data_IF_851380680632
#
_entry.id   IF_851380680632
#
_cell.length_a   1.000
_cell.length_b   1.000
_cell.length_c   1.000
_cell.angle_alpha   90.00
_cell.angle_beta   90.00
_cell.angle_gamma   90.00
#
_symmetry.space_group_name_H-M   'P 1'
#
loop_
_entity.id
_entity.type
_entity.pdbx_description
1 polymer ?
#
# COMPACT_ATOMS: atom_id res chain seq x y z
N UNK A 1 18.62 -4.85 -14.69
CA UNK A 1 17.37 -4.02 -15.73
C UNK A 1 16.42 -3.65 -14.83
N UNK A 2 15.60 -4.81 -14.85
CA UNK A 2 14.11 -4.88 -14.40
C UNK A 2 14.11 -4.40 -13.03
N UNK A 3 15.08 -5.13 -11.87
CA UNK A 3 14.24 -4.07 -10.81
C UNK A 3 14.70 -2.61 -10.74
N UNK A 4 15.57 -2.18 -11.53
CA UNK A 4 16.09 -0.37 -11.53
C UNK A 4 14.63 0.15 -12.92
N UNK A 5 13.87 -0.87 -13.70
CA UNK A 5 12.23 -0.37 -14.46
C UNK A 5 11.76 -0.21 -13.13
N UNK A 6 11.15 -1.63 -12.62
CA UNK A 6 9.83 -1.47 -11.51
C UNK A 6 10.24 -0.83 -10.53
N UNK A 7 11.14 -0.94 -9.95
CA UNK A 7 11.41 0.04 -8.41
C UNK A 7 12.00 1.03 -8.26
N UNK A 8 11.86 2.03 -9.95
CA UNK A 8 12.32 3.24 -9.77
C UNK A 8 10.95 4.00 -9.36
N UNK A 9 11.11 5.37 -8.74
CA UNK A 9 10.26 6.01 -8.25
C UNK A 9 8.48 6.13 -8.77
N UNK A 10 9.17 6.86 -10.06
CA UNK A 10 8.16 6.89 -11.34
C UNK A 10 6.90 5.16 -11.01
N UNK A 11 7.82 4.68 -11.02
CA UNK A 11 7.21 3.01 -11.21
C UNK A 11 6.32 2.45 -10.33
N UNK A 12 6.92 3.18 -9.13
CA UNK A 12 5.93 2.72 -7.68
C UNK A 12 4.92 3.48 -8.12
N UNK A 13 5.16 4.90 -8.17
CA UNK A 13 3.76 6.02 -8.32
C UNK A 13 3.10 5.13 -9.64
N UNK A 14 3.29 5.00 -10.54
CA UNK A 14 2.52 4.36 -11.56
C UNK A 14 1.44 3.26 -10.94
N UNK A 15 2.31 1.92 -10.18
CA UNK A 15 1.51 1.00 -9.33
C UNK A 15 0.70 1.70 -8.68
N UNK A 16 0.81 2.78 -7.70
CA UNK A 16 -0.03 2.88 -6.66
C UNK A 16 -1.24 3.49 -7.50
N UNK A 17 -1.07 4.64 -8.77
CA UNK A 17 -2.27 4.54 -9.25
C UNK A 17 -3.27 3.64 -9.84
N UNK A 18 -2.31 2.57 -10.56
CA UNK A 18 -3.24 1.29 -10.99
C UNK A 18 -4.03 0.58 -9.62
N UNK A 19 -3.39 0.42 -8.95
CA UNK A 19 -3.62 -0.22 -7.26
C UNK A 19 -4.86 0.68 -6.64
N UNK A 20 -4.57 2.25 -7.05
CA UNK A 20 -5.92 2.94 -6.41
C UNK A 20 -6.98 3.16 -7.18
N UNK A 21 -6.94 3.16 -8.40
CA UNK A 21 -8.13 2.80 -8.92
C UNK A 21 -9.46 2.25 -8.54
N UNK A 22 -8.74 0.69 -9.10
CA UNK A 22 -9.77 -0.13 -8.69
C UNK A 22 -10.19 -0.27 -7.09
N UNK A 23 -9.16 0.00 -6.18
CA UNK A 23 -9.43 0.34 -4.56
C UNK A 23 -10.28 1.47 -4.60
N UNK A 24 -10.08 2.44 -5.30
CA UNK A 24 -11.19 3.57 -5.07
C UNK A 24 -12.56 3.07 -5.53
N UNK A 25 -12.83 2.63 -7.17
CA UNK A 25 -14.00 2.06 -7.26
C UNK A 25 -14.76 0.65 -6.58
N UNK A 26 -13.99 0.10 -5.75
CA UNK A 26 -14.56 -1.47 -4.94
C UNK A 26 -15.07 -0.32 -3.53
N UNK A 27 -14.37 0.76 -3.31
CA UNK A 27 -14.60 1.28 -2.10
C UNK A 27 -16.03 1.81 -2.07
N UNK A 28 -16.28 2.60 -3.14
CA UNK A 28 -17.61 3.09 -3.78
C UNK A 28 -18.62 2.18 -3.67
N UNK A 29 -18.29 0.80 -4.58
CA UNK A 29 -19.29 -0.31 -4.23
C UNK A 29 -19.59 -0.98 -3.31
N UNK A 30 -18.38 -0.96 -2.46
CA UNK A 30 -18.80 -1.84 -0.83
C UNK A 30 -19.88 -0.64 0.14
N UNK A 31 -19.09 0.21 0.02
CA UNK A 31 -20.58 1.33 0.52
C UNK A 31 -21.96 1.31 0.00
N UNK A 32 -22.04 1.31 -1.36
CA UNK A 32 -23.31 1.35 -1.84
C UNK A 32 -23.84 0.04 -1.56
N UNK A 33 -23.71 -1.23 -1.64
CA UNK A 33 -23.74 -2.59 -1.32
C UNK A 33 -24.26 -2.93 0.15
N UNK A 34 -23.34 -1.41 1.19
CA UNK A 34 -23.92 -1.69 2.38
C UNK A 34 -25.05 -0.69 2.76
N UNK A 35 -24.96 0.28 2.58
CA UNK A 35 -25.99 1.41 3.14
C UNK A 35 -26.64 1.70 1.90
N UNK A 36 -26.96 1.50 0.85
CA UNK A 36 -27.75 2.30 -0.57
C UNK A 36 -28.34 1.18 -1.00
N UNK A 37 -28.12 -0.07 -1.30
CA UNK A 37 -28.68 -1.52 -1.11
C UNK A 37 -29.60 -1.85 -0.43
N UNK A 38 -30.92 -2.08 -0.57
CA UNK A 38 -31.94 -2.34 0.70
C UNK A 38 -31.55 -3.46 1.45
N UNK A 39 -31.96 -3.51 2.39
CA UNK A 39 -31.40 -4.24 3.70
C UNK A 39 -31.65 -6.01 4.01
N UNK A 40 -32.04 -6.73 2.69
CA UNK A 40 -32.51 -8.27 2.51
C UNK A 40 -31.90 -8.50 1.81
N UNK A 41 -30.71 -8.76 1.63
CA UNK A 41 -30.14 -9.57 0.53
C UNK A 41 -28.73 -9.88 0.96
N UNK A 42 -28.63 -11.04 1.39
CA UNK A 42 -27.58 -11.66 1.59
C UNK A 42 -26.28 -11.48 0.92
N UNK A 43 -26.89 -11.60 -0.22
CA UNK A 43 -26.01 -11.80 -1.41
C UNK A 43 -24.87 -10.33 -1.83
N UNK A 44 -25.08 -9.66 -0.82
CA UNK A 44 -24.82 -8.05 -1.01
C UNK A 44 -23.86 -7.84 0.22
N UNK A 45 -24.10 -8.32 0.68
CA UNK A 45 -23.32 -8.70 2.28
C UNK A 45 -22.10 -9.80 1.91
N UNK A 46 -22.39 -10.69 1.19
CA UNK A 46 -21.55 -11.57 0.35
C UNK A 46 -20.27 -11.23 -0.19
N UNK A 47 -20.71 -10.11 -1.55
CA UNK A 47 -20.34 -9.16 -2.39
C UNK A 47 -18.81 -8.44 -2.17
N UNK A 48 -19.82 -7.69 -0.90
CA UNK A 48 -19.00 -6.39 -0.20
C UNK A 48 -18.04 -7.01 0.63
N UNK A 49 -17.98 -8.21 1.29
CA UNK A 49 -17.01 -8.92 1.76
C UNK A 49 -15.62 -9.59 0.66
N UNK A 50 -16.19 -10.30 -0.17
CA UNK A 50 -15.31 -10.54 -1.50
C UNK A 50 -14.45 -9.66 -2.00
N UNK A 51 -15.12 -8.31 -2.13
CA UNK A 51 -14.57 -7.20 -2.90
C UNK A 51 -13.24 -6.56 -1.46
N UNK A 52 -13.70 -6.71 -0.16
CA UNK A 52 -13.04 -6.28 0.79
C UNK A 52 -11.73 -7.37 1.11
N UNK A 53 -12.35 -8.64 0.92
CA UNK A 53 -10.56 -9.63 0.82
C UNK A 53 -10.12 -9.17 -0.18
N UNK A 54 -10.39 -9.46 -1.63
CA UNK A 54 -9.57 -9.13 -2.66
C UNK A 54 -8.80 -7.77 -2.75
N UNK A 55 -9.24 -6.71 -2.15
CA UNK A 55 -8.71 -5.44 -2.00
C UNK A 55 -7.72 -5.56 -0.96
N UNK A 56 -8.04 -5.94 0.14
CA UNK A 56 -7.40 -6.53 1.28
C UNK A 56 -5.79 -7.29 0.35
N UNK A 57 -6.33 -8.35 -0.22
CA UNK A 57 -4.77 -9.04 -0.89
C UNK A 57 -4.02 -8.25 -1.56
N UNK A 58 -4.47 -7.41 -2.49
CA UNK A 58 -3.77 -6.32 -3.50
C UNK A 58 -2.83 -5.43 -2.48
N UNK A 59 -3.00 -4.98 -1.14
CA UNK A 59 -2.89 -4.30 -0.39
C UNK A 59 -1.60 -4.32 -0.08
N UNK A 60 -2.34 -6.01 0.41
CA UNK A 60 -0.99 -7.20 1.37
C UNK A 60 0.30 -6.76 -0.07
N UNK A 61 -0.01 -7.68 -1.23
CA UNK A 61 0.86 -7.82 -2.16
C UNK A 61 2.02 -6.90 -2.18
N UNK A 62 0.95 -5.82 -2.25
CA UNK A 62 1.75 -4.28 -3.03
C UNK A 62 2.63 -3.85 -2.19
N UNK A 63 2.49 -4.30 -0.39
CA UNK A 63 3.07 -3.82 1.08
C UNK A 63 4.27 -4.70 0.58
N UNK A 64 4.46 -5.98 0.64
CA UNK A 64 5.95 -6.65 0.66
C UNK A 64 6.46 -6.06 -0.28
N UNK A 65 6.10 -6.04 -1.47
CA UNK A 65 6.85 -5.08 -2.54
C UNK A 65 7.67 -3.77 -1.94
N UNK A 66 7.19 -3.17 -1.32
CA UNK A 66 7.16 -1.52 -0.99
C UNK A 66 8.32 -2.25 0.45
N UNK A 67 8.12 -2.90 1.14
CA UNK A 67 8.86 -3.68 2.31
C UNK A 67 9.81 -3.88 2.39
N UNK A 68 10.13 -4.55 1.44
CA UNK A 68 11.18 -5.31 1.08
C UNK A 68 11.65 -5.26 -0.27
N UNK A 69 11.54 -3.72 -0.52
CA UNK A 69 12.07 -3.22 -1.98
C UNK A 69 13.54 -3.72 -2.31
N UNK A 70 14.28 -3.63 -1.26
CA UNK A 70 15.65 -3.84 -1.30
C UNK A 70 16.42 -5.67 -2.31
N UNK A 71 15.03 -6.70 -1.04
CA UNK A 71 15.18 -7.96 -1.39
C UNK A 71 14.39 -8.07 -2.97
N UNK A 72 13.45 -7.81 -3.29
CA UNK A 72 12.50 -7.52 -4.57
C UNK A 72 13.82 -7.72 -5.30
N UNK A 73 14.60 -6.13 -5.22
CA UNK A 73 15.38 -5.46 -6.08
C UNK A 73 17.04 -6.82 -6.53
N UNK A 74 17.19 -7.20 -5.17
CA UNK A 74 18.09 -8.19 -5.35
C UNK A 74 17.54 -9.77 -6.36
N UNK A 75 16.30 -9.90 -6.05
CA UNK A 75 16.03 -10.83 -6.48
C UNK A 75 15.68 -10.75 -8.62
N UNK A 76 15.82 -9.18 -8.60
CA UNK A 76 15.41 -9.03 -9.77
C UNK A 76 16.76 -8.83 -10.37
N UNK A 77 17.85 -9.00 -9.86
CA UNK A 77 19.10 -8.76 -10.30
C UNK A 77 19.74 -7.31 -10.20
N UNK A 78 19.52 -6.93 -8.92
CA UNK A 78 20.39 -6.06 -8.07
C UNK A 78 20.22 -3.99 -8.71
N UNK A 79 20.21 -3.78 -7.91
CA UNK A 79 20.41 -2.27 -8.57
C UNK A 79 21.86 -1.48 -8.42
N UNK A 80 22.85 -1.49 -9.46
CA UNK A 80 23.32 0.09 -9.31
C UNK A 80 23.13 1.25 -8.60
N UNK A 81 23.85 0.96 -7.28
CA UNK A 81 23.60 2.61 -6.54
C UNK A 81 24.05 3.64 -6.64
N UNK A 82 23.56 4.25 -7.53
CA UNK A 82 24.03 5.79 -8.43
C UNK A 82 23.97 6.99 -7.39
N UNK A 83 23.46 6.84 -6.13
CA UNK A 83 23.17 7.58 -5.41
C UNK A 83 22.52 7.37 -3.79
N UNK A 84 23.59 6.97 -2.84
CA UNK A 84 23.33 5.88 -1.70
C UNK A 84 22.26 6.77 -0.92
N UNK A 85 22.84 7.96 -0.47
CA UNK A 85 21.90 8.70 0.02
C UNK A 85 20.03 8.73 -0.04
N UNK A 86 20.05 9.12 -1.62
CA UNK A 86 19.11 9.27 -2.09
C UNK A 86 17.59 8.21 -2.54
N UNK A 87 18.19 6.91 -2.82
CA UNK A 87 18.23 5.65 -2.39
C UNK A 87 17.36 5.29 -0.71
N UNK A 88 18.92 5.38 -0.35
CA UNK A 88 17.71 5.13 1.24
C UNK A 88 16.59 6.22 2.04
N UNK A 89 16.97 7.26 1.80
CA UNK A 89 15.78 8.14 1.81
C UNK A 89 14.29 7.30 1.51
N UNK A 90 14.03 6.98 -0.32
CA UNK A 90 13.52 6.05 -0.82
C UNK A 90 13.07 4.87 0.04
N UNK A 91 13.79 4.23 0.00
CA UNK A 91 13.61 3.04 0.59
C UNK A 91 13.23 3.13 2.25
N UNK A 92 13.46 4.03 3.19
CA UNK A 92 12.71 4.35 3.92
C UNK A 92 11.15 4.92 3.82
N UNK A 93 10.76 5.35 3.02
CA UNK A 93 9.62 6.01 2.54
C UNK A 93 8.94 4.31 2.10
N UNK A 94 9.19 3.51 1.21
CA UNK A 94 8.28 2.14 1.55
C UNK A 94 8.51 1.63 2.30
N UNK A 95 9.23 1.38 2.73
CA UNK A 95 9.56 0.55 4.14
C UNK A 95 8.15 0.90 4.83
N UNK A 96 8.24 1.86 5.76
CA UNK A 96 7.00 2.73 6.27
C UNK A 96 5.81 2.22 5.58
N UNK A 97 5.48 2.44 4.39
CA UNK A 97 4.50 2.56 3.43
C UNK A 97 3.72 1.34 3.69
N UNK A 98 4.97 0.22 3.03
CA UNK A 98 4.56 -1.24 2.79
C UNK A 98 4.29 -1.75 3.91
N UNK A 99 4.81 -1.86 5.21
CA UNK A 99 4.30 -2.00 6.46
C UNK A 99 2.86 -1.69 6.62
N UNK A 100 2.74 -0.14 6.53
CA UNK A 100 1.16 0.33 6.81
C UNK A 100 0.13 -0.43 5.71
N UNK A 101 0.73 -1.00 4.28
CA UNK A 101 -0.48 -1.47 3.74
C UNK A 101 -0.98 -3.03 3.89
N UNK A 102 0.41 -3.57 4.45
CA UNK A 102 0.48 -5.23 5.03
C UNK A 102 -0.56 -4.82 6.36
N UNK A 103 -0.26 -4.39 7.09
CA UNK A 103 -1.42 -4.36 7.97
C UNK A 103 -2.54 -3.96 8.09
N UNK A 104 -2.85 -2.52 7.41
CA UNK A 104 -4.11 -2.30 7.16
C UNK A 104 -4.74 -3.95 6.11
N UNK A 105 -4.40 -3.80 5.20
CA UNK A 105 -5.16 -4.77 4.14
C UNK A 105 -5.47 -6.70 5.25
N UNK A 106 -4.30 -6.68 5.91
CA UNK A 106 -4.72 -7.92 6.58
C UNK A 106 -5.67 -7.70 7.94
N UNK A 107 -5.52 -6.71 8.52
CA UNK A 107 -6.92 -6.11 8.91
C UNK A 107 -8.30 -6.46 8.87
N UNK A 108 -8.33 -5.80 7.32
CA UNK A 108 -9.73 -5.82 6.08
C UNK A 108 -10.17 -7.13 6.75
N UNK A 109 -9.22 -7.86 5.98
CA UNK A 109 -9.26 -9.69 5.89
C UNK A 109 -9.80 -10.16 6.85
N UNK A 110 -9.08 -9.62 8.41
CA UNK A 110 -9.87 -10.32 9.26
C UNK A 110 -11.11 -9.50 9.53
N UNK A 111 -11.76 -8.76 9.15
CA UNK A 111 -12.67 -8.20 9.39
C UNK A 111 -13.89 -8.51 8.17
N UNK A 112 -13.92 -9.33 7.58
CA UNK A 112 -14.17 -9.92 6.14
C UNK A 112 -14.40 -11.70 7.35
N UNK A 113 -13.35 -12.19 7.58
CA UNK A 113 -13.41 -13.54 7.92
C UNK A 113 -14.06 -13.76 9.57
N UNK A 114 -14.28 -12.78 10.04
CA UNK A 114 -15.26 -12.46 11.31
C UNK A 114 -16.65 -12.81 10.87
N UNK A 115 -17.13 -12.60 9.70
CA UNK A 115 -18.91 -12.64 9.29
C UNK A 115 -18.96 -13.67 8.32
N UNK A 116 -17.51 -14.22 7.68
CA UNK A 116 -18.13 -15.74 7.07
C UNK A 116 -18.00 -17.20 7.65
N UNK A 117 -17.59 -16.75 9.41
CA UNK A 117 -17.67 -17.20 10.10
C UNK A 117 -19.51 -18.13 10.21
N UNK A 118 -20.34 -19.42 9.73
CA UNK A 118 -20.94 -19.83 9.78
C UNK A 118 -21.83 -19.32 11.31
N UNK A 119 -23.09 -18.77 11.16
CA UNK A 119 -24.29 -17.94 12.25
C UNK A 119 -24.43 -19.78 12.63
N UNK A 120 -23.91 -20.97 12.53
CA UNK A 120 -24.58 -22.18 13.85
C UNK A 120 -23.21 -21.66 14.58
N UNK A 121 -22.28 -21.68 14.34
CA UNK A 121 -20.65 -21.36 15.22
C UNK A 121 -20.94 -20.06 15.85
N UNK A 122 -20.90 -19.09 15.49
CA UNK A 122 -21.06 -17.46 16.02
C UNK A 122 -21.98 -16.81 15.39
N UNK A 123 -23.44 -16.91 15.56
CA UNK A 123 -24.46 -15.94 15.02
C UNK A 123 -23.90 -14.62 14.97
N UNK A 124 -23.57 -13.64 13.45
CA UNK A 124 -23.14 -12.56 13.50
C UNK A 124 -24.35 -12.24 12.77
N UNK A 125 -25.59 -12.27 12.75
CA UNK A 125 -27.02 -11.84 12.18
C UNK A 125 -26.84 -10.36 12.79
N UNK A 126 -27.23 -9.14 11.73
CA UNK A 126 -27.37 -7.99 11.95
C UNK A 126 -25.90 -6.70 12.10
N UNK A 127 -24.97 -7.82 12.93
CA UNK A 127 -23.67 -6.93 13.11
C UNK A 127 -22.65 -6.94 11.59
N UNK A 128 -22.79 -7.83 10.61
CA UNK A 128 -21.97 -8.43 9.68
C UNK A 128 -21.77 -6.58 8.64
N UNK A 129 -22.97 -5.84 8.78
CA UNK A 129 -22.76 -4.63 7.79
C UNK A 129 -21.71 -3.94 8.82
N UNK A 130 -21.73 -4.06 9.91
CA UNK A 130 -20.46 -2.90 11.01
C UNK A 130 -19.10 -3.47 11.09
N UNK A 131 -19.39 -4.51 11.15
CA UNK A 131 -17.77 -5.36 10.45
C UNK A 131 -17.47 -5.12 9.50
N UNK A 132 -17.96 -5.21 8.28
CA UNK A 132 -17.30 -4.89 7.28
C UNK A 132 -17.58 -3.41 6.89
N UNK A 133 -18.19 -2.58 7.27
CA UNK A 133 -17.88 -1.04 7.60
C UNK A 133 -16.37 -0.42 8.07
N UNK A 134 -16.59 -1.68 9.11
CA UNK A 134 -15.53 -1.64 9.73
C UNK A 134 -13.83 -1.91 8.68
N UNK A 135 -13.81 -2.90 8.14
CA UNK A 135 -13.09 -3.39 6.99
C UNK A 135 -12.65 -2.30 5.99
N UNK A 136 -13.89 -1.90 5.38
CA UNK A 136 -13.79 -1.04 4.23
C UNK A 136 -13.14 -0.02 4.73
N UNK A 137 -13.35 0.38 5.85
CA UNK A 137 -12.89 1.94 6.75
C UNK A 137 -11.16 1.58 6.65
N UNK A 138 -10.45 0.21 7.23
CA UNK A 138 -8.96 0.09 6.90
C UNK A 138 -8.74 -0.23 5.47
N UNK A 139 -9.50 -0.21 4.23
CA UNK A 139 -9.61 -0.18 3.30
C UNK A 139 -8.58 1.06 2.60
N UNK A 140 -9.95 1.84 2.94
CA UNK A 140 -9.72 3.56 2.95
C UNK A 140 -9.08 4.02 3.64
N UNK A 141 -8.06 3.67 4.79
CA UNK A 141 -6.77 4.49 5.50
C UNK A 141 -5.79 3.87 4.27
N UNK A 142 -5.37 2.19 3.82
CA UNK A 142 -4.61 1.90 2.69
C UNK A 142 -4.51 2.73 1.46
N UNK A 143 -5.82 2.95 1.23
CA UNK A 143 -5.75 3.96 0.08
C UNK A 143 -5.02 5.55 0.31
N UNK A 144 -5.23 6.12 1.40
CA UNK A 144 -4.94 7.40 1.80
C UNK A 144 -3.43 7.31 2.02
N UNK A 145 -3.09 6.20 2.32
CA UNK A 145 -1.41 5.94 2.69
C UNK A 145 -0.50 5.91 1.39
N UNK A 146 -1.77 5.10 -0.23
CA UNK A 146 -0.81 5.31 -1.04
C UNK A 146 -0.94 6.22 -1.94
N UNK A 147 -2.01 7.02 -1.70
CA UNK A 147 -1.71 8.63 -2.37
C UNK A 147 -0.81 9.33 -1.61
N UNK A 148 -0.34 9.55 -0.21
CA UNK A 148 0.17 9.71 0.78
C UNK A 148 1.58 9.85 0.26
N UNK A 149 2.31 8.26 -0.25
CA UNK A 149 3.50 7.68 -0.78
C UNK A 149 3.37 8.33 -2.25
N UNK A 150 2.46 8.09 -2.81
CA UNK A 150 2.67 8.75 -4.58
C UNK A 150 3.26 10.82 -4.44
N UNK A 151 2.53 11.22 -3.21
CA UNK A 151 2.47 12.67 -3.11
C UNK A 151 4.15 12.76 -2.73
N UNK A 152 4.40 12.10 -1.71
CA UNK A 152 5.59 12.37 -1.10
C UNK A 152 7.27 11.96 -1.86
N UNK A 153 6.57 11.12 -2.92
CA UNK A 153 7.45 10.11 -3.78
C UNK A 153 7.76 11.50 -5.07
N UNK A 154 6.29 12.02 -5.36
CA UNK A 154 6.07 12.95 -6.51
C UNK A 154 6.67 14.49 -6.13
N UNK A 155 6.93 15.27 -4.97
CA UNK A 155 7.29 16.11 -4.43
C UNK A 155 8.85 15.86 -3.58
N UNK A 156 9.28 14.64 -3.61
CA UNK A 156 10.50 14.43 -3.27
C UNK A 156 11.86 15.05 -4.36
N UNK A 157 11.81 16.49 -4.63
CA UNK A 157 12.94 16.88 -4.90
C UNK A 157 14.04 16.64 -4.81
N UNK A 158 15.20 16.39 -4.95
CA UNK A 158 16.74 16.18 -5.54
C UNK A 158 17.30 17.27 -4.16
N UNK A 159 17.20 17.84 -3.15
CA UNK A 159 17.40 18.86 -2.27
C UNK A 159 18.95 18.02 -1.48
N UNK A 160 20.20 18.77 -2.09
CA UNK A 160 21.00 18.61 -1.02
C UNK A 160 22.28 18.09 -1.16
N UNK A 161 22.92 17.68 -2.25
CA UNK A 161 24.36 16.89 -2.56
C UNK A 161 24.80 17.21 -3.69
N UNK A 162 24.30 18.57 -4.51
CA UNK A 162 25.09 19.13 -5.65
C UNK A 162 26.35 20.42 -4.67
N UNK A 163 26.36 20.42 -3.08
CA UNK A 163 27.29 21.89 -2.81
C UNK A 163 27.68 21.37 -1.58
N UNK A 164 28.79 20.20 -2.06
CA UNK A 164 30.31 20.57 -1.08
C UNK A 164 31.38 20.56 -1.73
N UNK A 165 31.91 21.17 -2.44
CA UNK A 165 33.32 21.02 -2.99
C UNK A 165 33.78 20.63 -2.09
N UNK A 166 34.46 19.27 -2.01
CA UNK A 166 35.95 18.67 -1.33
C UNK A 166 36.96 19.35 -1.07
N UNK A 167 37.11 20.18 -0.08
CA UNK A 167 37.96 21.19 0.10
C UNK A 167 39.20 20.23 0.31
N UNK A 168 40.07 19.93 -0.51
CA UNK A 168 41.37 19.85 -0.49
C UNK A 168 41.97 20.41 0.16
N UNK A 169 42.88 19.93 1.34
CA UNK A 169 43.55 20.63 1.96
C UNK A 169 45.19 20.52 1.36
N UNK A 170 45.28 22.11 0.71
CA UNK A 170 46.97 22.15 0.46
C UNK A 170 47.76 21.63 1.42
N UNK A 171 48.50 20.45 0.91
CA UNK A 171 49.48 20.30 2.10
C UNK A 171 50.63 21.12 1.76
N UNK A 172 50.87 22.13 2.52
CA UNK A 172 51.98 23.37 2.37
C UNK A 172 53.58 21.81 2.83
N UNK A 173 53.98 21.45 1.64
CA UNK A 173 55.54 21.29 2.31
C UNK A 173 56.00 22.22 2.43
N UNK A 174 56.87 22.21 4.20
CA UNK A 174 57.66 23.11 4.55
C UNK A 174 58.65 22.20 5.15
#
# INVERSE_FOLDING_TARGET
MLAKLLLNRWSIIVFNVIIGLPLTLALIEIVSLLWFSGYQDHSSIHEAGHLTEGMGVVLIGWGVVLEERHGVADLLGGAPRANPAYEAAIDSLCHQAGLSLLVLGLIAEIFVQCVEIPDHIINTDGIERVVLTGGDAFLALGLVTLVLLSGRLARFRRSGLEDSPVAIPEVRLH
#
